data_IF_473698796624
#
_entry.id   IF_473698796624
#
_cell.length_a   1.000
_cell.length_b   1.000
_cell.length_c   1.000
_cell.angle_alpha   90.00
_cell.angle_beta   90.00
_cell.angle_gamma   90.00
#
_symmetry.space_group_name_H-M   'P 1'
#
loop_
_entity.id
_entity.type
_entity.pdbx_description
1 polymer ?
#
# COMPACT_ATOMS: atom_id res chain seq x y z
N UNK A 1 8.63 -26.07 48.69
CA UNK A 1 8.85 -24.15 48.52
C UNK A 1 8.42 -24.31 47.13
N UNK A 2 7.19 -23.73 47.06
CA UNK A 2 6.58 -23.40 45.76
C UNK A 2 7.12 -21.83 45.45
N UNK A 3 8.42 -21.36 44.52
CA UNK A 3 8.42 -20.50 43.86
C UNK A 3 7.55 -20.01 43.28
N UNK A 4 6.80 -18.95 43.36
CA UNK A 4 5.94 -18.47 43.05
C UNK A 4 5.99 -17.64 41.39
N UNK A 5 4.92 -18.00 40.47
CA UNK A 5 5.21 -17.59 39.03
C UNK A 5 5.38 -16.15 39.15
N UNK A 6 5.29 -15.15 39.97
CA UNK A 6 5.74 -13.82 39.93
C UNK A 6 7.19 -13.56 40.29
N UNK A 7 7.85 -14.43 41.42
CA UNK A 7 9.39 -14.26 41.27
C UNK A 7 10.32 -14.56 40.13
N UNK A 8 9.64 -15.31 39.48
CA UNK A 8 10.54 -15.48 38.09
C UNK A 8 10.52 -14.77 36.94
N UNK A 9 9.17 -14.43 37.14
CA UNK A 9 8.82 -13.18 36.28
C UNK A 9 9.92 -11.68 36.46
N UNK A 10 10.70 -11.91 37.80
CA UNK A 10 11.13 -10.75 38.29
C UNK A 10 12.71 -10.96 38.22
N UNK A 11 12.99 -12.52 38.53
CA UNK A 11 14.42 -12.59 38.16
C UNK A 11 14.25 -12.65 36.61
N UNK A 12 13.73 -12.88 35.83
CA UNK A 12 13.92 -12.92 33.98
C UNK A 12 14.21 -11.66 33.66
N UNK A 13 13.38 -10.85 34.36
CA UNK A 13 13.52 -9.37 34.04
C UNK A 13 14.47 -8.68 34.48
N UNK A 14 15.67 -8.75 35.51
CA UNK A 14 16.58 -9.00 36.07
C UNK A 14 17.43 -8.90 35.15
N UNK A 15 17.62 -10.47 34.62
CA UNK A 15 18.91 -11.02 33.87
C UNK A 15 18.34 -10.36 32.12
N UNK A 16 17.39 -10.18 31.92
CA UNK A 16 17.08 -9.60 30.84
C UNK A 16 17.82 -7.85 30.87
N UNK A 17 17.88 -7.22 31.75
CA UNK A 17 18.18 -6.13 31.79
C UNK A 17 19.89 -5.97 32.16
N UNK A 18 20.09 -6.66 32.68
CA UNK A 18 21.46 -7.38 32.67
C UNK A 18 22.36 -7.82 31.11
N UNK A 19 21.47 -8.90 30.55
CA UNK A 19 22.27 -8.74 29.03
C UNK A 19 21.76 -7.52 28.16
N UNK A 20 21.14 -7.23 28.07
CA UNK A 20 20.71 -5.82 27.36
C UNK A 20 21.26 -3.79 27.90
N UNK A 21 21.95 -4.55 29.46
CA UNK A 21 22.44 -3.12 29.62
C UNK A 21 23.94 -2.73 28.94
N UNK A 22 24.22 -1.79 29.39
CA UNK A 22 25.48 -1.00 29.40
C UNK A 22 26.50 -1.45 29.76
N UNK A 23 27.43 -2.31 28.90
CA UNK A 23 28.00 -3.48 29.59
C UNK A 23 28.20 -4.69 29.59
N UNK A 24 27.10 -4.90 28.53
CA UNK A 24 26.17 -6.44 28.59
C UNK A 24 26.80 -7.58 28.86
N UNK A 25 26.79 -9.00 29.80
CA UNK A 25 27.51 -9.79 29.27
C UNK A 25 26.99 -10.36 31.06
N UNK A 26 26.11 -11.65 30.05
CA UNK A 26 25.44 -12.53 31.38
C UNK A 26 26.87 -13.96 31.10
N UNK A 27 27.04 -14.05 32.78
CA UNK A 27 27.69 -15.78 32.99
C UNK A 27 27.26 -17.11 32.03
N UNK A 28 27.41 -17.83 31.57
CA UNK A 28 26.90 -18.92 31.06
C UNK A 28 26.04 -19.04 31.99
N UNK A 29 26.03 -19.36 33.05
CA UNK A 29 24.99 -19.84 33.96
C UNK A 29 23.63 -18.88 34.44
N UNK A 30 23.78 -17.90 33.86
CA UNK A 30 22.84 -16.56 33.85
C UNK A 30 22.32 -16.55 32.48
N UNK A 31 22.70 -16.76 31.82
CA UNK A 31 22.29 -17.12 30.34
C UNK A 31 21.73 -18.92 30.02
N UNK A 32 22.16 -19.90 30.82
CA UNK A 32 21.44 -20.94 31.13
C UNK A 32 20.03 -20.42 31.58
N UNK A 33 20.28 -20.31 32.63
CA UNK A 33 19.07 -19.63 33.76
C UNK A 33 17.83 -18.48 32.81
N UNK A 34 18.23 -17.58 32.10
CA UNK A 34 17.17 -17.13 31.87
C UNK A 34 16.45 -17.79 30.36
N UNK A 35 17.27 -18.48 29.52
CA UNK A 35 16.69 -19.52 28.46
C UNK A 35 15.85 -20.50 28.95
N UNK A 36 15.84 -20.86 30.40
CA UNK A 36 14.99 -22.14 31.47
C UNK A 36 13.49 -21.14 31.35
N UNK A 37 14.09 -20.03 32.19
CA UNK A 37 12.32 -19.07 32.51
C UNK A 37 11.66 -18.49 30.51
N UNK A 38 12.59 -18.35 30.06
CA UNK A 38 11.92 -18.01 28.56
C UNK A 38 11.45 -19.82 28.07
N UNK A 39 11.71 -20.30 28.39
CA UNK A 39 11.17 -22.07 28.02
C UNK A 39 9.98 -22.17 28.93
N UNK A 40 9.98 -21.91 29.79
CA UNK A 40 9.09 -22.00 30.80
C UNK A 40 7.51 -21.22 30.12
N UNK A 41 7.95 -19.80 30.22
CA UNK A 41 6.74 -19.35 29.53
C UNK A 41 6.23 -20.02 27.96
N UNK A 42 7.01 -20.20 27.26
CA UNK A 42 6.94 -21.06 25.71
C UNK A 42 6.39 -22.31 25.61
N UNK A 43 6.08 -23.40 26.87
CA UNK A 43 5.45 -23.85 27.12
C UNK A 43 3.79 -23.45 27.57
N UNK A 44 3.11 -24.25 26.41
CA UNK A 44 1.51 -24.25 26.83
C UNK A 44 1.37 -24.84 28.32
N UNK A 45 0.38 -24.12 29.41
CA UNK A 45 0.10 -24.93 30.21
C UNK A 45 -0.76 -25.67 29.37
N UNK A 46 -0.95 -27.01 30.23
CA UNK A 46 -1.40 -28.20 29.60
C UNK A 46 -2.94 -28.29 30.10
N UNK A 47 -3.58 -27.89 28.98
CA UNK A 47 -5.49 -28.01 28.65
C UNK A 47 -5.44 -29.71 28.40
N UNK A 48 -6.39 -29.51 28.56
CA UNK A 48 -7.34 -31.52 28.15
C UNK A 48 -6.67 -31.98 26.59
N UNK A 49 -5.97 -32.62 26.70
CA UNK A 49 -5.84 -33.16 25.27
C UNK A 49 -6.95 -34.04 24.71
N UNK A 50 -7.48 -33.53 23.28
CA UNK A 50 -7.93 -33.83 22.72
C UNK A 50 -7.69 -34.88 21.22
N UNK A 51 -8.06 -36.17 20.63
CA UNK A 51 -6.72 -37.08 19.77
C UNK A 51 -6.97 -36.94 18.34
N UNK A 52 -5.98 -36.75 18.12
CA UNK A 52 -5.63 -36.67 16.40
C UNK A 52 -6.46 -38.04 15.75
N UNK A 53 -6.87 -37.38 14.47
CA UNK A 53 -7.67 -38.26 13.81
C UNK A 53 -6.93 -38.28 12.37
N UNK A 54 -6.27 -39.55 12.07
CA UNK A 54 -5.48 -40.06 10.85
C UNK A 54 -6.37 -39.38 9.70
N UNK A 55 -5.40 -39.14 8.33
CA UNK A 55 -4.86 -40.34 7.17
C UNK A 55 -5.76 -40.49 6.05
N UNK A 56 -6.14 -40.26 5.13
CA UNK A 56 -6.28 -40.75 3.79
C UNK A 56 -5.35 -40.74 2.64
N UNK A 57 -4.70 -41.44 1.83
CA UNK A 57 -3.87 -41.87 0.93
C UNK A 57 -4.30 -41.44 -0.47
N UNK A 58 -3.49 -41.17 -1.28
CA UNK A 58 -2.50 -41.57 -2.65
C UNK A 58 -3.87 -42.31 -3.98
N UNK A 59 -3.77 -41.41 -4.65
CA UNK A 59 -3.61 -41.88 -5.85
C UNK A 59 -2.63 -41.77 -6.98
N UNK A 60 -1.96 -42.47 -7.69
CA UNK A 60 -0.85 -42.08 -8.72
C UNK A 60 -1.80 -43.03 -9.93
N UNK A 61 -1.25 -42.33 -11.06
CA UNK A 61 -1.13 -43.22 -12.42
C UNK A 61 -0.85 -42.34 -13.51
N UNK A 62 0.02 -42.61 -14.44
CA UNK A 62 0.04 -42.69 -16.10
C UNK A 62 -0.85 -42.04 -16.98
N UNK A 63 -0.41 -41.62 -17.88
CA UNK A 63 0.67 -41.72 -18.84
C UNK A 63 0.28 -41.19 -20.11
N UNK A 64 0.99 -41.78 -21.19
CA UNK A 64 1.41 -41.51 -22.89
C UNK A 64 0.94 -40.26 -23.82
N UNK A 65 2.22 -40.21 -24.75
CA UNK A 65 2.85 -39.30 -25.56
C UNK A 65 2.77 -40.68 -26.78
N UNK A 66 1.56 -39.95 -27.64
CA UNK A 66 2.98 -39.82 -29.10
C UNK A 66 2.55 -39.06 -30.28
N UNK A 67 3.39 -38.45 -30.88
CA UNK A 67 4.03 -38.39 -32.29
C UNK A 67 3.42 -38.73 -33.49
N UNK A 68 3.45 -38.46 -34.40
CA UNK A 68 3.30 -38.78 -35.82
C UNK A 68 2.95 -37.36 -36.46
N UNK A 69 3.43 -36.44 -37.36
CA UNK A 69 4.15 -36.87 -38.98
C UNK A 69 3.41 -36.73 -39.46
N UNK A 70 4.20 -35.84 -40.72
CA UNK A 70 3.78 -35.69 -42.42
C UNK A 70 2.97 -34.84 -42.79
N UNK A 71 3.46 -34.09 -43.54
CA UNK A 71 2.94 -32.78 -44.99
C UNK A 71 3.09 -33.76 -46.25
N UNK A 72 3.45 -33.06 -47.35
CA UNK A 72 2.61 -32.27 -48.02
C UNK A 72 1.31 -33.04 -49.39
N UNK A 73 0.99 -32.45 -49.67
CA UNK A 73 0.23 -32.72 -51.48
C UNK A 73 -0.60 -32.13 -52.18
N UNK A 74 0.20 -31.38 -53.02
CA UNK A 74 -0.29 -30.19 -54.03
C UNK A 74 -1.23 -31.21 -55.52
N UNK A 75 -2.30 -30.44 -56.07
CA UNK A 75 -1.84 -30.76 -57.31
C UNK A 75 -1.74 -29.71 -58.14
N UNK A 76 -1.25 -29.50 -59.22
CA UNK A 76 -1.17 -28.53 -60.43
C UNK A 76 -2.17 -29.13 -61.58
N UNK A 77 -3.01 -28.44 -62.08
CA UNK A 77 -2.85 -29.34 -63.73
C UNK A 77 -3.99 -28.02 -64.41
N UNK A 78 -2.98 -26.80 -65.10
CA UNK A 78 -3.96 -26.31 -66.28
C UNK A 78 -3.78 -27.40 -67.62
N UNK A 79 -4.87 -27.36 -68.66
CA UNK A 79 -4.59 -25.88 -69.70
C UNK A 79 -5.81 -26.38 -70.25
N UNK A 80 -6.48 -25.34 -70.63
CA UNK A 80 -6.36 -24.84 -72.60
C UNK A 80 -6.74 -23.83 -73.54
N UNK A 81 -6.29 -23.80 -74.96
CA UNK A 81 -5.62 -22.60 -75.08
C UNK A 81 -7.03 -22.03 -76.20
N UNK A 82 -6.78 -20.98 -76.88
CA UNK A 82 -7.67 -20.06 -77.39
C UNK A 82 -7.19 -18.65 -77.89
N UNK A 83 -6.63 -18.58 -79.05
CA UNK A 83 -5.69 -17.18 -79.48
C UNK A 83 -6.38 -16.63 -80.17
N UNK A 84 -6.18 -15.34 -79.86
CA UNK A 84 -5.78 -13.91 -81.19
C UNK A 84 -5.48 -13.04 -80.92
N UNK A 85 -4.40 -12.31 -81.33
CA UNK A 85 -3.99 -11.17 -81.67
C UNK A 85 -5.05 -9.91 -81.65
N UNK A 86 -4.59 -8.45 -81.15
CA UNK A 86 -3.32 -7.56 -81.83
C UNK A 86 -3.37 -6.23 -80.80
N UNK A 87 -1.89 -6.00 -80.78
CA UNK A 87 -1.44 -4.79 -81.05
C UNK A 87 -2.06 -3.47 -79.13
N UNK A 88 -0.50 -3.52 -78.87
CA UNK A 88 -0.38 -2.47 -77.58
C UNK A 88 -0.39 -0.73 -77.89
N UNK A 89 -0.56 0.19 -76.61
CA UNK A 89 0.75 0.23 -76.42
C UNK A 89 0.97 0.69 -74.72
N UNK A 90 1.70 -0.42 -74.69
CA UNK A 90 2.71 -0.51 -73.16
C UNK A 90 3.35 1.27 -72.90
N UNK A 91 2.76 1.70 -72.11
CA UNK A 91 2.87 2.79 -71.39
C UNK A 91 2.18 3.40 -69.96
N UNK A 92 1.67 2.34 -69.82
CA UNK A 92 0.62 3.04 -68.22
C UNK A 92 1.09 1.45 -67.30
N UNK A 93 1.81 0.51 -67.39
CA UNK A 93 1.70 -0.42 -66.29
C UNK A 93 2.95 -0.41 -65.51
N UNK A 94 3.89 0.32 -66.01
CA UNK A 94 5.43 0.92 -65.37
C UNK A 94 5.46 1.80 -64.30
N UNK A 95 3.70 2.37 -64.37
CA UNK A 95 3.40 3.48 -63.15
C UNK A 95 2.53 2.66 -61.59
N UNK A 96 2.21 1.51 -62.05
CA UNK A 96 1.70 0.86 -61.31
C UNK A 96 2.34 0.05 -60.18
N UNK A 97 3.56 -0.67 -60.71
CA UNK A 97 4.66 -1.37 -60.24
C UNK A 97 5.16 -0.48 -59.13
N UNK A 98 5.62 0.53 -59.99
CA UNK A 98 6.54 1.70 -59.45
C UNK A 98 5.62 2.18 -57.91
N UNK A 99 4.74 2.40 -57.55
CA UNK A 99 3.54 2.59 -56.68
C UNK A 99 3.78 2.29 -56.02
N UNK A 100 3.22 0.12 -56.51
CA UNK A 100 3.28 -0.46 -54.98
C UNK A 100 4.98 -0.68 -53.84
N UNK A 101 5.92 -0.74 -54.97
CA UNK A 101 6.89 -0.50 -54.69
C UNK A 101 7.21 0.87 -53.27
N UNK A 102 6.91 1.97 -53.60
CA UNK A 102 6.46 2.51 -52.84
C UNK A 102 5.66 2.68 -51.50
N UNK A 103 4.48 2.31 -51.99
CA UNK A 103 3.59 1.67 -50.63
C UNK A 103 4.46 0.81 -49.87
N UNK A 104 5.22 -0.42 -50.26
CA UNK A 104 5.84 -1.52 -49.63
C UNK A 104 6.97 -0.88 -48.50
N UNK A 105 8.11 -0.12 -49.52
CA UNK A 105 9.04 0.80 -48.86
C UNK A 105 8.00 1.76 -47.74
N UNK A 106 7.50 2.11 -47.40
CA UNK A 106 6.53 3.03 -46.74
C UNK A 106 5.88 2.15 -45.74
N UNK A 107 5.47 0.64 -45.69
CA UNK A 107 4.99 0.33 -45.11
C UNK A 107 6.37 -0.51 -44.15
N UNK A 108 7.33 -1.00 -44.92
CA UNK A 108 8.32 -1.26 -43.97
C UNK A 108 9.26 -0.18 -43.27
N UNK A 109 8.94 1.02 -43.72
CA UNK A 109 9.85 2.41 -42.87
C UNK A 109 8.38 2.76 -41.73
N UNK A 110 7.42 2.03 -41.80
CA UNK A 110 6.61 2.59 -40.72
C UNK A 110 6.78 1.73 -39.45
N UNK A 111 7.03 0.61 -40.31
CA UNK A 111 7.25 -0.86 -39.57
C UNK A 111 8.15 -1.07 -38.43
N UNK A 112 9.99 -0.26 -39.39
CA UNK A 112 10.42 -0.17 -38.48
C UNK A 112 10.68 1.23 -37.85
N UNK A 113 9.91 2.16 -38.02
CA UNK A 113 9.81 3.52 -37.13
C UNK A 113 9.25 3.00 -36.22
N UNK A 114 8.31 2.08 -36.15
CA UNK A 114 7.37 1.69 -35.15
C UNK A 114 8.03 0.82 -34.32
N UNK A 115 8.71 -0.15 -35.01
CA UNK A 115 9.63 -1.12 -34.00
C UNK A 115 10.96 -0.49 -33.29
N UNK A 116 11.08 0.44 -33.86
CA UNK A 116 12.24 1.11 -33.23
C UNK A 116 12.18 2.36 -32.74
N UNK A 117 11.15 2.61 -32.49
CA UNK A 117 10.15 3.73 -31.44
C UNK A 117 9.93 3.33 -29.97
N UNK A 118 9.43 1.58 -30.35
CA UNK A 118 8.86 1.14 -29.64
C UNK A 118 10.35 0.72 -28.81
N UNK A 119 11.42 0.29 -29.47
CA UNK A 119 12.57 -0.30 -28.43
C UNK A 119 13.31 0.98 -28.12
N UNK A 120 13.01 2.08 -27.89
CA UNK A 120 13.94 3.56 -27.78
C UNK A 120 12.66 4.27 -26.99
N UNK A 121 11.66 4.35 -26.68
CA UNK A 121 10.83 5.07 -25.66
C UNK A 121 10.16 3.90 -24.86
N UNK A 122 9.35 2.70 -25.48
CA UNK A 122 8.73 1.69 -25.01
C UNK A 122 9.55 0.97 -23.96
N UNK A 123 10.88 1.44 -23.49
CA UNK A 123 11.21 1.32 -22.31
C UNK A 123 11.82 1.66 -20.79
N UNK A 124 11.23 2.89 -20.50
CA UNK A 124 10.93 3.46 -19.89
C UNK A 124 9.72 3.03 -18.57
N UNK A 125 10.10 2.35 -17.45
CA UNK A 125 9.65 1.88 -16.45
C UNK A 125 10.24 0.66 -16.27
N UNK A 126 10.41 0.11 -15.26
CA UNK A 126 11.13 -1.38 -15.21
C UNK A 126 9.49 -2.69 -15.36
N UNK A 127 9.82 -3.67 -14.73
CA UNK A 127 9.42 -4.93 -15.47
C UNK A 127 7.65 -4.83 -15.28
N UNK A 128 6.86 -4.54 -16.44
CA UNK A 128 5.67 -4.69 -16.29
C UNK A 128 4.87 -5.58 -15.39
N UNK A 129 4.12 -5.24 -14.36
CA UNK A 129 3.52 -5.69 -13.09
C UNK A 129 2.29 -6.08 -14.26
N UNK A 130 2.20 -7.56 -13.96
CA UNK A 130 1.39 -8.78 -14.35
C UNK A 130 0.02 -8.48 -13.58
N UNK A 131 -0.93 -7.50 -14.18
CA UNK A 131 -2.49 -7.00 -13.25
C UNK A 131 -3.27 -8.50 -13.91
N UNK A 132 -4.19 -8.86 -12.91
CA UNK A 132 -5.60 -10.02 -13.06
C UNK A 132 -6.50 -9.12 -13.99
N UNK A 133 -7.69 -9.33 -14.52
CA UNK A 133 -8.97 -8.84 -15.25
C UNK A 133 -9.52 -8.07 -14.41
N UNK A 134 -9.47 -8.67 -13.02
CA UNK A 134 -10.24 -7.51 -11.98
C UNK A 134 -9.19 -6.40 -12.19
N UNK A 135 -7.85 -6.67 -11.54
CA UNK A 135 -7.54 -5.51 -11.33
C UNK A 135 -7.34 -4.39 -12.53
N UNK A 136 -7.19 -4.71 -13.80
CA UNK A 136 -7.24 -4.20 -14.69
C UNK A 136 -8.58 -3.50 -15.05
N UNK A 137 -9.53 -4.19 -14.51
CA UNK A 137 -10.72 -3.10 -14.88
C UNK A 137 -10.39 -2.05 -13.60
N UNK A 138 -9.97 -2.18 -12.05
CA UNK A 138 -9.71 -1.36 -11.56
C UNK A 138 -8.83 -0.51 -11.75
N UNK A 139 -8.20 -0.52 -12.61
CA UNK A 139 -6.96 0.30 -13.42
C UNK A 139 -7.37 1.55 -14.38
N UNK A 140 -8.36 0.54 -15.39
CA UNK A 140 -9.59 1.34 -16.24
C UNK A 140 -10.04 2.44 -15.56
N UNK A 141 -10.93 2.10 -14.33
CA UNK A 141 -11.69 2.90 -13.38
C UNK A 141 -11.07 4.00 -12.79
N UNK A 142 -9.72 4.06 -12.39
CA UNK A 142 -8.76 5.00 -12.05
C UNK A 142 -7.95 6.05 -13.39
N UNK A 143 -8.27 5.49 -14.32
CA UNK A 143 -8.16 6.20 -15.94
C UNK A 143 -9.54 6.59 -16.67
N UNK A 144 -10.39 6.22 -16.03
CA UNK A 144 -11.82 6.89 -16.46
C UNK A 144 -12.52 8.06 -15.57
N UNK A 145 -11.76 8.22 -14.43
CA UNK A 145 -12.09 8.85 -13.36
C UNK A 145 -11.85 10.11 -13.67
N UNK A 146 -10.37 10.64 -14.54
CA UNK A 146 -10.04 12.06 -14.77
C UNK A 146 -9.32 12.39 -13.94
N UNK A 147 -9.22 12.12 -12.77
CA UNK A 147 -8.73 12.80 -11.50
C UNK A 147 -6.79 12.14 -11.66
N UNK A 148 -6.63 11.73 -12.51
CA UNK A 148 -5.13 11.98 -12.85
C UNK A 148 -4.35 12.31 -14.06
N UNK A 149 -3.22 12.46 -14.52
CA UNK A 149 -2.60 13.44 -15.46
C UNK A 149 -3.10 12.06 -16.84
N UNK A 150 -3.42 12.02 -18.10
CA UNK A 150 -3.69 11.25 -18.88
C UNK A 150 -2.22 10.55 -19.06
N UNK A 151 -2.43 9.24 -19.29
CA UNK A 151 -1.06 8.11 -19.48
C UNK A 151 -0.01 8.01 -18.07
N UNK A 152 -0.38 8.95 -16.66
CA UNK A 152 0.71 9.00 -15.62
C UNK A 152 0.24 7.17 -15.24
N UNK A 153 -0.94 6.88 -14.99
CA UNK A 153 -1.36 5.55 -14.38
C UNK A 153 -0.82 4.64 -14.71
N UNK A 154 0.26 4.17 -13.73
CA UNK A 154 1.02 2.67 -13.96
C UNK A 154 1.21 2.20 -12.74
N UNK A 155 0.97 0.51 -12.79
CA UNK A 155 1.14 -0.40 -11.58
C UNK A 155 2.62 -0.56 -11.57
N UNK A 156 2.71 -0.30 -9.97
CA UNK A 156 4.47 -0.79 -10.08
C UNK A 156 4.79 -1.64 -9.17
N UNK A 157 3.79 -2.12 -8.66
CA UNK A 157 3.40 -3.43 -7.90
C UNK A 157 2.22 -4.00 -7.57
N UNK A 158 2.07 -5.93 -7.52
CA UNK A 158 0.82 -6.36 -6.72
C UNK A 158 1.47 -7.50 -6.09
N UNK A 159 0.49 -7.11 -4.73
CA UNK A 159 0.91 -7.86 -3.84
C UNK A 159 -0.42 -8.19 -3.03
N UNK A 160 -0.58 -9.94 -2.42
CA UNK A 160 -1.68 -10.06 -1.62
C UNK A 160 -2.82 -9.41 -2.16
N UNK A 161 -3.24 -9.62 -3.18
CA UNK A 161 -4.35 -8.63 -3.39
C UNK A 161 -4.82 -7.58 -3.85
N UNK A 162 -3.90 -6.39 -3.37
CA UNK A 162 -4.02 -5.16 -3.61
C UNK A 162 -3.03 -5.04 -4.78
N UNK A 163 -2.95 -3.78 -5.49
CA UNK A 163 -2.46 -3.41 -6.37
C UNK A 163 -1.88 -1.51 -5.77
N UNK A 164 -0.69 -1.36 -6.39
CA UNK A 164 0.15 -0.75 -5.76
C UNK A 164 0.15 0.53 -7.43
N UNK A 165 -0.37 1.18 -7.81
CA UNK A 165 -0.34 2.35 -8.61
C UNK A 165 0.68 3.51 -8.19
N UNK A 166 1.71 4.21 -9.21
CA UNK A 166 2.36 5.44 -9.26
C UNK A 166 1.42 6.12 -10.88
N UNK A 167 1.13 7.40 -10.05
CA UNK A 167 0.38 8.66 -10.97
C UNK A 167 0.80 9.80 -10.59
N UNK A 168 0.36 10.57 -11.96
CA UNK A 168 0.53 12.86 -11.74
C UNK A 168 -0.12 12.88 -11.92
N UNK A 169 -0.51 14.15 -11.11
CA UNK A 169 -1.44 15.16 -11.36
C UNK A 169 -0.90 16.73 -11.34
N UNK A 170 -1.72 17.38 -12.18
CA UNK A 170 -1.37 19.10 -11.95
C UNK A 170 -0.07 19.15 -13.16
N UNK A 171 0.03 17.95 -14.59
CA UNK A 171 0.95 18.14 -15.84
C UNK A 171 2.36 18.02 -14.98
N UNK A 172 2.03 16.53 -13.78
CA UNK A 172 3.44 15.90 -13.33
C UNK A 172 3.73 16.95 -11.75
N UNK A 173 2.67 17.64 -11.49
CA UNK A 173 4.02 18.56 -10.11
C UNK A 173 3.31 18.30 -9.22
N UNK A 174 2.09 17.01 -9.13
CA UNK A 174 2.14 16.32 -7.71
C UNK A 174 2.42 14.99 -8.05
N UNK A 175 3.18 14.08 -7.52
CA UNK A 175 3.44 12.31 -7.18
C UNK A 175 2.43 11.62 -6.72
N UNK A 176 1.48 10.88 -7.04
CA UNK A 176 0.36 9.95 -6.45
C UNK A 176 0.64 8.35 -6.00
N UNK A 177 1.04 7.77 -4.68
CA UNK A 177 0.78 6.45 -4.83
C UNK A 177 -0.44 6.17 -4.57
N UNK A 178 -0.95 5.87 -5.20
CA UNK A 178 -2.56 4.69 -5.07
C UNK A 178 -2.74 3.41 -4.99
N UNK A 179 -2.93 2.92 -3.46
CA UNK A 179 -3.22 1.56 -3.26
C UNK A 179 -4.31 1.20 -3.48
N UNK A 180 -5.05 -0.26 -3.92
CA UNK A 180 -6.28 -0.43 -4.43
C UNK A 180 -6.54 -1.81 -3.74
N UNK A 181 -7.34 -2.39 -3.11
CA UNK A 181 -7.95 -3.48 -3.02
C UNK A 181 -9.31 -3.81 -3.60
N UNK A 182 -9.94 -4.98 -3.68
CA UNK A 182 -11.28 -5.21 -4.31
C UNK A 182 -12.41 -4.33 -3.21
N UNK A 183 -12.08 -4.11 -2.40
CA UNK A 183 -13.14 -3.20 -0.92
C UNK A 183 -12.58 -1.11 -1.29
N UNK A 184 -11.59 -1.10 -1.79
CA UNK A 184 -11.23 0.42 -1.72
C UNK A 184 -9.81 0.92 -2.45
N UNK A 185 -10.09 2.07 -2.46
CA UNK A 185 -8.53 2.50 -2.97
C UNK A 185 -8.45 3.80 -2.37
N UNK A 186 -7.26 4.07 -1.89
CA UNK A 186 -6.72 5.16 -1.38
C UNK A 186 -5.46 5.47 -2.16
N UNK A 187 -5.57 6.53 -2.27
CA UNK A 187 -4.50 7.82 -2.62
C UNK A 187 -4.02 8.38 -1.93
N UNK A 188 -2.76 8.83 -1.62
CA UNK A 188 -1.79 9.39 -1.16
C UNK A 188 -1.25 10.22 -2.03
N UNK A 189 -0.75 11.55 -2.35
CA UNK A 189 -0.60 12.13 -2.92
C UNK A 189 0.79 13.64 -2.23
N UNK A 190 1.48 13.92 -3.21
CA UNK A 190 2.22 15.53 -2.85
C UNK A 190 3.10 15.62 -3.85
N UNK A 191 3.64 16.94 -3.66
CA UNK A 191 4.71 17.90 -4.73
C UNK A 191 5.69 16.70 -4.80
N UNK A 192 6.17 16.41 -6.47
CA UNK A 192 7.35 16.03 -6.41
C UNK A 192 8.36 16.27 -6.34
N UNK A 193 8.95 17.73 -5.84
CA UNK A 193 10.30 17.94 -4.73
C UNK A 193 10.41 17.40 -4.08
N UNK A 194 8.66 16.77 -2.72
CA UNK A 194 8.66 16.21 -1.56
C UNK A 194 8.99 15.32 -1.35
N UNK A 195 8.08 14.41 -2.78
CA UNK A 195 8.47 13.25 -2.81
C UNK A 195 9.68 13.03 -3.17
N UNK A 196 10.09 13.76 -3.80
CA UNK A 196 11.59 13.39 -4.05
C UNK A 196 12.83 13.71 -3.26
N UNK A 197 12.72 14.28 -2.07
CA UNK A 197 13.48 14.09 -0.53
C UNK A 197 12.71 13.24 0.12
N UNK A 198 11.79 13.16 0.65
CA UNK A 198 11.32 12.57 1.97
C UNK A 198 10.44 10.71 1.03
N UNK A 199 10.22 10.23 0.05
CA UNK A 199 9.08 9.89 -0.25
C UNK A 199 8.09 10.10 -0.53
N UNK A 200 6.86 8.68 -0.63
CA UNK A 200 5.57 9.13 -0.16
C UNK A 200 5.41 7.89 0.38
N UNK A 201 4.69 7.39 1.31
CA UNK A 201 3.91 6.52 2.09
C UNK A 201 2.36 6.57 1.71
N UNK A 202 1.51 5.03 2.00
CA UNK A 202 0.31 4.78 1.81
C UNK A 202 0.33 3.46 2.17
N UNK A 203 -1.13 2.86 2.01
CA UNK A 203 -1.91 2.03 3.06
C UNK A 203 -3.03 1.49 2.38
N UNK A 204 -3.00 0.38 2.46
CA UNK A 204 -4.59 -0.29 2.25
C UNK A 204 -4.71 -1.49 2.96
N UNK A 205 -6.12 -2.02 3.52
CA UNK A 205 -6.78 -2.70 4.19
C UNK A 205 -7.11 -3.67 2.64
N UNK A 206 -6.99 -5.29 3.41
CA UNK A 206 -7.56 -5.94 2.91
C UNK A 206 -8.30 -7.48 3.65
N UNK A 207 -8.61 -8.72 3.21
CA UNK A 207 -9.25 -9.21 4.12
C UNK A 207 -8.22 -10.55 3.88
N UNK A 208 -7.49 -11.83 4.08
CA UNK A 208 -7.42 -12.92 4.09
C UNK A 208 -8.72 -13.79 3.92
N UNK A 209 -9.54 -13.33 5.48
CA UNK A 209 -10.82 -14.19 5.82
C UNK A 209 -11.86 -13.80 6.65
N UNK A 210 -12.56 -14.09 7.12
CA UNK A 210 -13.55 -13.43 8.46
C UNK A 210 -12.45 -12.50 9.44
N UNK A 211 -11.21 -13.61 9.90
CA UNK A 211 -11.01 -12.90 11.25
C UNK A 211 -9.62 -12.37 11.44
N UNK A 212 -9.17 -12.34 9.74
CA UNK A 212 -7.96 -12.07 9.62
C UNK A 212 -7.57 -11.00 8.52
N UNK A 213 -7.61 -9.47 8.95
CA UNK A 213 -7.07 -8.30 7.94
C UNK A 213 -5.40 -8.01 8.20
N UNK A 214 -5.41 -8.04 6.68
CA UNK A 214 -4.51 -7.94 5.77
C UNK A 214 -3.71 -6.21 5.67
N UNK A 215 -2.77 -5.62 6.56
CA UNK A 215 -2.88 -4.41 5.67
C UNK A 215 -1.04 -4.21 4.79
N UNK A 216 -1.72 -3.53 3.64
CA UNK A 216 -0.39 -3.65 2.47
C UNK A 216 -0.15 -2.40 2.71
N UNK A 217 1.32 -1.73 3.03
CA UNK A 217 1.65 -0.64 2.92
C UNK A 217 3.05 -0.75 1.87
N UNK A 218 3.08 0.72 1.38
CA UNK A 218 3.99 0.70 0.34
C UNK A 218 4.77 2.02 0.63
N UNK A 219 6.20 2.17 0.08
CA UNK A 219 6.78 3.45 0.03
C UNK A 219 7.20 3.47 -0.97
N UNK A 220 6.90 4.77 -1.58
CA UNK A 220 7.38 5.48 -3.06
C UNK A 220 8.64 5.80 -2.78
N UNK A 221 9.66 6.17 -3.25
CA UNK A 221 10.98 6.70 -3.82
C UNK A 221 11.24 6.70 -5.13
N UNK A 222 11.60 8.24 -5.59
CA UNK A 222 12.01 8.52 -7.22
C UNK A 222 13.58 8.74 -7.19
N UNK A 223 14.24 7.70 -8.06
CA UNK A 223 15.38 7.73 -8.29
C UNK A 223 15.47 9.25 -8.74
N UNK A 224 17.36 9.27 -8.74
CA UNK A 224 17.46 10.31 -9.27
C UNK A 224 17.02 10.95 -10.65
N UNK A 225 16.98 10.16 -11.67
CA UNK A 225 16.24 10.34 -13.28
C UNK A 225 14.37 10.30 -12.94
N UNK A 226 13.99 10.25 -11.62
CA UNK A 226 12.54 10.41 -11.70
C UNK A 226 12.00 8.82 -11.85
N UNK A 227 12.65 8.47 -12.01
CA UNK A 227 12.24 7.09 -12.31
C UNK A 227 11.66 6.22 -10.85
N UNK A 228 10.36 5.58 -10.37
CA UNK A 228 9.90 4.62 -9.36
C UNK A 228 10.78 4.00 -8.47
N UNK A 229 10.87 3.89 -7.20
CA UNK A 229 11.28 2.71 -6.78
C UNK A 229 10.24 2.62 -5.71
N UNK A 230 10.04 0.84 -5.64
CA UNK A 230 8.37 1.08 -4.17
C UNK A 230 9.37 -0.36 -3.85
N UNK A 231 8.97 -0.02 -2.31
CA UNK A 231 9.28 -1.18 -1.19
C UNK A 231 8.02 -1.38 -0.60
N UNK A 232 7.10 -2.68 -0.70
CA UNK A 232 6.03 -3.06 -0.35
C UNK A 232 5.96 -4.26 1.17
N UNK A 233 5.26 -3.69 2.02
CA UNK A 233 5.75 -4.67 3.74
C UNK A 233 3.83 -5.00 3.89
N UNK A 234 3.28 -6.39 4.29
CA UNK A 234 2.45 -6.55 4.04
C UNK A 234 2.52 -6.94 5.95
N UNK A 235 1.13 -6.68 6.62
CA UNK A 235 0.80 -6.88 7.92
C UNK A 235 -0.36 -7.71 8.04
N UNK A 236 -0.11 -8.80 8.85
CA UNK A 236 -1.60 -9.51 9.65
C UNK A 236 -1.96 -9.19 10.85
N UNK A 237 -3.56 -8.94 10.86
CA UNK A 237 -4.12 -8.39 12.45
C UNK A 237 -5.22 -9.59 12.21
N UNK A 238 -5.19 -9.89 13.55
CA UNK A 238 -6.19 -11.25 13.80
C UNK A 238 -7.30 -10.38 14.55
N UNK A 239 -8.83 -10.92 14.95
CA UNK A 239 -9.13 -10.94 15.93
C UNK A 239 -8.70 -10.94 17.17
N UNK A 240 -7.92 -12.57 17.02
CA UNK A 240 -7.46 -12.86 18.19
C UNK A 240 -6.28 -12.24 18.72
N UNK A 241 -5.53 -11.84 17.78
CA UNK A 241 -4.25 -11.02 18.13
C UNK A 241 -4.33 -9.49 17.88
N UNK A 242 -5.83 -8.84 18.30
CA UNK A 242 -5.80 -6.94 18.11
C UNK A 242 -5.01 -7.17 17.14
N UNK A 243 -5.33 -5.34 16.43
CA UNK A 243 -5.01 -4.44 15.61
C UNK A 243 -2.86 -4.13 15.74
N UNK A 244 -2.27 -5.23 16.42
CA UNK A 244 -0.95 -5.19 17.28
C UNK A 244 -1.11 -3.65 17.98
N UNK A 245 -1.83 -2.84 18.28
CA UNK A 245 -1.94 -2.14 19.24
C UNK A 245 -2.51 -1.79 20.52
N UNK A 246 -1.11 -2.13 21.28
CA UNK A 246 -1.31 -1.71 22.67
C UNK A 246 -1.77 -0.65 23.80
N UNK A 247 -2.99 -0.59 23.80
CA UNK A 247 -3.43 1.36 25.12
C UNK A 247 -2.43 0.52 26.38
N UNK A 248 -2.27 2.11 26.75
CA UNK A 248 -1.86 2.06 27.84
C UNK A 248 -3.05 1.55 29.21
N UNK A 249 -4.24 2.14 28.44
CA UNK A 249 -5.52 2.02 29.69
C UNK A 249 -6.56 0.96 29.27
N UNK A 250 -7.95 0.49 30.00
CA UNK A 250 -8.80 -0.02 29.39
C UNK A 250 -9.60 1.32 28.64
N UNK A 251 -9.33 2.44 29.38
CA UNK A 251 -10.49 3.41 28.54
C UNK A 251 -10.24 3.31 27.39
N UNK A 252 -8.62 4.06 27.30
CA UNK A 252 -8.00 3.86 25.63
C UNK A 252 -8.57 2.80 24.85
N UNK A 253 -8.35 1.12 25.32
CA UNK A 253 -8.67 0.39 24.51
C UNK A 253 -10.30 0.28 24.12
N UNK A 254 -11.22 0.75 25.28
CA UNK A 254 -12.71 0.57 25.14
C UNK A 254 -12.79 1.89 23.90
N UNK A 255 -11.87 2.84 23.94
CA UNK A 255 -12.60 4.19 23.06
C UNK A 255 -12.04 3.57 21.60
N UNK A 256 -10.41 3.10 21.66
CA UNK A 256 -10.43 2.77 19.84
C UNK A 256 -11.47 2.10 19.52
N UNK A 257 -12.11 0.77 20.76
CA UNK A 257 -13.08 0.15 19.41
C UNK A 257 -14.07 0.55 19.04
N UNK A 258 -14.49 1.83 20.04
CA UNK A 258 -15.87 2.39 19.82
C UNK A 258 -15.39 3.41 18.28
N UNK A 259 -14.25 3.86 17.96
CA UNK A 259 -13.73 4.62 17.07
C UNK A 259 -14.00 3.35 15.31
N UNK A 260 -13.34 2.45 16.02
CA UNK A 260 -13.72 1.30 15.00
C UNK A 260 -14.78 1.24 14.58
N UNK A 261 -16.16 1.38 15.19
CA UNK A 261 -16.98 0.78 15.46
C UNK A 261 -18.29 2.40 14.55
N UNK A 262 -17.85 3.38 14.71
CA UNK A 262 -18.16 4.48 13.77
C UNK A 262 -16.83 4.58 12.68
N UNK A 263 -16.66 3.38 12.42
CA UNK A 263 -16.36 3.43 10.77
C UNK A 263 -14.72 3.78 10.87
N UNK A 264 -13.92 3.76 11.76
CA UNK A 264 -12.67 4.31 11.32
C UNK A 264 -11.47 2.85 11.50
N UNK A 265 -10.49 3.26 10.25
CA UNK A 265 -9.78 1.36 10.38
C UNK A 265 -9.17 1.45 11.59
N UNK A 266 -9.43 -0.16 12.64
CA UNK A 266 -8.74 -0.44 13.37
C UNK A 266 -6.91 0.03 13.48
N UNK A 267 -6.56 -0.18 13.07
CA UNK A 267 -5.23 -0.31 12.44
C UNK A 267 -4.52 1.32 12.04
N UNK A 268 -5.46 2.12 12.42
CA UNK A 268 -5.17 3.51 12.31
C UNK A 268 -5.15 4.41 13.52
N UNK A 269 -6.01 3.68 14.10
CA UNK A 269 -6.49 4.43 15.75
C UNK A 269 -5.27 4.70 16.77
N UNK A 270 -4.38 5.65 16.92
CA UNK A 270 -3.38 5.49 17.80
C UNK A 270 -3.69 6.99 18.50
N UNK A 271 -2.72 7.26 19.46
CA UNK A 271 -3.04 8.06 20.16
C UNK A 271 -1.28 9.12 19.96
N UNK A 272 -1.97 10.09 19.42
CA UNK A 272 -0.44 11.29 19.38
C UNK A 272 0.04 11.70 20.01
N UNK A 273 -0.86 12.08 20.89
CA UNK A 273 -0.59 12.75 22.40
C UNK A 273 -1.35 12.94 22.99
N UNK A 274 -1.08 13.47 24.32
CA UNK A 274 -2.11 14.00 25.53
C UNK A 274 -2.20 15.13 26.23
N UNK A 275 -3.20 16.26 25.98
CA UNK A 275 -3.79 17.55 26.67
C UNK A 275 -3.87 17.75 27.86
N UNK A 276 -2.66 17.27 29.23
CA UNK A 276 -3.22 17.11 30.16
C UNK A 276 -3.25 15.43 30.52
N UNK A 277 -4.45 14.71 30.55
CA UNK A 277 -4.74 13.57 30.90
C UNK A 277 -5.36 13.34 30.07
N UNK A 278 -5.90 14.01 29.07
CA UNK A 278 -7.10 13.75 27.67
C UNK A 278 -6.13 13.23 26.71
N UNK A 279 -6.63 11.77 26.46
CA UNK A 279 -6.36 11.47 24.81
C UNK A 279 -6.35 12.09 23.61
N UNK A 280 -5.31 12.59 22.96
CA UNK A 280 -5.78 13.01 21.19
C UNK A 280 -5.39 12.08 20.87
N UNK A 281 -6.68 11.66 19.38
CA UNK A 281 -6.81 9.93 18.90
C UNK A 281 -6.24 10.84 17.43
N UNK A 282 -5.39 10.37 16.12
CA UNK A 282 -5.34 10.30 15.11
C UNK A 282 -6.03 8.57 14.56
N UNK A 283 -6.76 8.74 13.26
CA UNK A 283 -7.42 7.80 12.89
C UNK A 283 -7.77 8.03 11.59
N UNK A 284 -7.91 6.86 10.76
CA UNK A 284 -8.10 6.88 9.32
C UNK A 284 -9.78 6.73 8.87
N UNK A 285 -10.69 7.56 8.05
CA UNK A 285 -11.61 7.01 7.36
C UNK A 285 -11.87 6.14 6.71
N UNK A 286 -13.08 4.69 7.07
CA UNK A 286 -12.90 3.63 5.92
C UNK A 286 -13.17 4.30 4.72
N UNK A 287 -13.05 3.42 3.43
CA UNK A 287 -13.42 4.29 2.34
C UNK A 287 -13.21 5.51 1.82
N UNK A 288 -12.92 6.68 2.63
CA UNK A 288 -12.82 7.88 2.13
C UNK A 288 -11.14 8.40 1.94
N UNK A 289 -10.43 8.00 2.39
CA UNK A 289 -8.67 8.45 2.69
C UNK A 289 -8.58 9.48 3.58
N UNK A 290 -9.45 9.76 4.58
CA UNK A 290 -9.52 10.87 5.51
C UNK A 290 -8.43 10.88 6.91
N UNK A 291 -7.43 11.59 6.66
CA UNK A 291 -7.39 11.45 8.17
C UNK A 291 -7.94 12.04 8.82
N UNK A 292 -8.38 11.69 10.13
CA UNK A 292 -8.57 12.22 11.41
C UNK A 292 -7.72 13.20 12.58
N UNK A 293 -7.90 14.08 13.02
CA UNK A 293 -7.57 14.27 14.68
C UNK A 293 -9.24 14.33 15.50
N UNK A 294 -8.89 13.45 16.39
CA UNK A 294 -10.20 13.48 17.46
C UNK A 294 -9.87 13.75 19.08
N UNK A 295 -10.49 14.81 19.58
CA UNK A 295 -10.14 15.20 20.50
C UNK A 295 -10.73 14.20 21.96
N UNK A 296 -10.10 13.54 22.57
CA UNK A 296 -10.93 12.34 23.85
C UNK A 296 -11.24 11.52 23.18
N UNK A 297 -12.19 11.06 22.26
CA UNK A 297 -12.70 10.38 21.54
C UNK A 297 -13.60 9.45 22.33
N UNK A 298 -13.97 9.92 23.97
CA UNK A 298 -14.52 9.04 24.28
C UNK A 298 -16.11 9.18 24.17
N UNK A 299 -16.56 10.10 23.54
CA UNK A 299 -18.06 10.08 23.20
C UNK A 299 -18.24 10.33 21.52
N UNK A 300 -19.10 9.69 20.92
CA UNK A 300 -19.71 9.78 19.56
C UNK A 300 -19.66 11.95 19.15
N UNK A 301 -20.00 12.46 20.00
CA UNK A 301 -20.10 13.72 19.78
C UNK A 301 -18.80 14.57 20.16
N UNK A 302 -17.54 13.85 20.43
CA UNK A 302 -16.12 14.38 20.41
C UNK A 302 -15.87 15.15 19.48
N UNK A 303 -14.99 16.30 20.09
CA UNK A 303 -14.31 17.34 18.91
C UNK A 303 -13.16 16.72 18.03
N UNK A 304 -13.98 16.55 16.26
CA UNK A 304 -12.88 15.94 15.64
C UNK A 304 -12.92 17.22 14.06
N UNK A 305 -11.38 16.91 13.60
CA UNK A 305 -11.28 16.89 12.53
C UNK A 305 -10.56 16.40 11.12
N UNK A 306 -11.61 16.40 10.23
CA UNK A 306 -10.66 14.98 9.17
C UNK A 306 -10.61 16.14 7.86
N UNK A 307 -9.27 15.68 7.34
CA UNK A 307 -8.71 16.14 5.89
C UNK A 307 -8.77 14.84 4.87
N UNK A 308 -8.88 15.26 4.05
CA UNK A 308 -8.68 14.27 2.50
C UNK A 308 -7.08 14.27 2.36
N UNK A 309 -6.35 13.65 2.28
CA UNK A 309 -4.84 13.86 1.26
C UNK A 309 -4.72 15.03 0.04
N UNK A 310 -5.40 15.34 -0.50
CA UNK A 310 -5.69 16.35 -1.16
C UNK A 310 -5.74 17.46 -0.36
N UNK A 311 -6.52 18.07 0.39
CA UNK A 311 -6.64 18.97 0.93
C UNK A 311 -5.29 19.56 1.89
N UNK A 312 -4.90 18.19 3.05
CA UNK A 312 -3.55 18.17 3.65
C UNK A 312 -2.82 18.73 2.94
N UNK A 313 -2.24 18.85 1.51
CA UNK A 313 -1.46 18.96 0.82
C UNK A 313 -1.71 20.48 0.74
N UNK A 314 -2.52 21.07 0.50
CA UNK A 314 -2.91 22.61 0.24
C UNK A 314 -2.70 23.72 1.56
N UNK A 315 -2.70 22.80 3.02
CA UNK A 315 -2.70 23.47 3.88
C UNK A 315 -1.46 22.59 4.35
N UNK A 316 -0.33 23.02 3.67
CA UNK A 316 1.40 22.36 4.52
C UNK A 316 1.67 20.91 4.98
N UNK A 317 0.74 19.94 4.65
CA UNK A 317 0.73 19.09 5.05
C UNK A 317 0.69 18.93 6.89
N UNK A 318 -0.42 19.88 7.26
CA UNK A 318 -1.16 19.85 8.30
C UNK A 318 -2.17 19.41 8.80
N UNK A 319 -2.69 18.35 9.71
CA UNK A 319 -4.22 18.24 10.26
C UNK A 319 -4.23 19.00 11.31
N UNK A 320 -5.68 19.88 11.47
CA UNK A 320 -5.59 20.53 12.59
C UNK A 320 -6.89 20.54 12.97
N UNK A 321 -6.91 20.43 14.16
CA UNK A 321 -8.28 20.53 15.00
C UNK A 321 -8.23 21.75 16.19
N UNK A 322 -9.29 22.18 16.05
CA UNK A 322 -9.86 23.38 17.10
C UNK A 322 -11.18 22.91 18.22
N UNK A 323 -10.26 23.40 19.40
CA UNK A 323 -10.97 22.71 20.48
C UNK A 323 -11.65 24.01 21.19
N UNK A 324 -12.48 24.44 21.45
CA UNK A 324 -13.27 25.71 22.59
C UNK A 324 -13.43 25.15 23.05
N UNK A 325 -12.62 25.43 24.57
CA UNK A 325 -13.22 25.23 26.24
C UNK A 325 -14.47 25.66 26.65
N UNK A 326 -16.00 25.19 27.10
CA UNK A 326 -16.94 26.03 26.86
C UNK A 326 -17.46 26.53 28.00
N UNK A 327 -16.27 26.27 29.78
CA UNK A 327 -15.99 27.12 30.56
C UNK A 327 -15.66 28.75 30.20
N UNK A 328 -14.02 28.62 29.85
CA UNK A 328 -13.32 29.85 29.89
C UNK A 328 -13.54 30.62 28.10
N UNK A 329 -14.15 29.99 27.18
CA UNK A 329 -13.96 30.15 25.87
C UNK A 329 -12.52 30.11 25.67
N UNK A 330 -11.54 30.01 26.03
CA UNK A 330 -10.54 29.66 25.51
C UNK A 330 -10.30 28.37 24.07
N UNK A 331 -9.67 28.95 23.14
CA UNK A 331 -9.21 27.89 21.48
C UNK A 331 -7.86 27.36 21.82
N UNK A 332 -8.04 26.23 21.62
CA UNK A 332 -6.78 25.06 21.85
C UNK A 332 -7.03 24.31 20.22
N UNK A 333 -6.18 25.32 19.19
CA UNK A 333 -5.43 23.99 18.49
C UNK A 333 -4.36 23.37 18.57
N UNK A 334 -4.99 21.71 17.69
CA UNK A 334 -4.06 20.67 17.78
C UNK A 334 -3.65 20.29 16.33
N UNK A 335 -2.33 20.14 16.25
CA UNK A 335 -1.55 20.37 14.98
C UNK A 335 -0.69 18.95 15.12
N UNK A 336 -1.10 18.44 14.11
CA UNK A 336 -0.48 17.05 13.87
C UNK A 336 -0.04 17.28 12.09
N UNK A 337 1.26 17.58 11.57
CA UNK A 337 1.99 17.06 10.77
C UNK A 337 1.83 15.65 10.25
N UNK A 338 1.45 16.08 8.77
CA UNK A 338 1.64 14.28 8.11
C UNK A 338 2.45 14.10 6.68
N UNK A 339 3.55 14.62 7.20
CA UNK A 339 4.36 14.44 6.14
C UNK A 339 5.22 13.73 6.43
N UNK A 340 6.26 12.76 5.66
CA UNK A 340 7.26 11.89 6.25
C UNK A 340 8.69 12.08 6.86
N UNK A 341 8.31 12.22 8.13
CA UNK A 341 9.26 12.42 9.44
C UNK A 341 8.86 12.26 10.82
N UNK A 342 9.25 11.91 11.99
CA UNK A 342 9.06 12.13 12.82
C UNK A 342 7.80 12.92 13.31
N UNK A 343 6.37 12.52 13.28
CA UNK A 343 5.44 14.10 13.50
C UNK A 343 5.69 14.52 15.09
N UNK A 344 6.39 16.14 14.72
CA UNK A 344 5.97 16.69 16.43
C UNK A 344 4.37 16.91 16.42
N UNK A 345 3.31 16.76 17.19
CA UNK A 345 2.26 16.77 17.58
C UNK A 345 2.60 18.35 18.63
N UNK A 346 1.85 19.49 18.07
CA UNK A 346 1.79 20.57 19.03
C UNK A 346 0.63 20.76 19.38
N UNK A 347 0.25 21.32 20.39
CA UNK A 347 -0.81 21.81 21.28
C UNK A 347 -0.62 23.31 21.53
N UNK A 348 -1.24 24.13 20.71
CA UNK A 348 -1.43 25.88 20.98
C UNK A 348 -2.46 26.43 21.27
N UNK A 349 -2.27 27.28 22.66
CA UNK A 349 -3.51 27.27 23.59
C UNK A 349 -3.48 29.30 22.95
N UNK A 350 -4.41 29.59 22.62
CA UNK A 350 -4.46 31.01 22.25
C UNK A 350 -4.81 31.57 23.58
N UNK A 351 -3.37 32.40 24.36
CA UNK A 351 -3.67 32.92 25.77
C UNK A 351 -4.95 34.12 25.59
N UNK A 352 -5.78 33.92 26.45
CA UNK A 352 -6.92 35.14 27.28
C UNK A 352 -5.67 36.20 27.81
N UNK A 353 -5.42 37.20 27.75
CA UNK A 353 -4.90 38.55 28.19
C UNK A 353 -5.89 39.04 29.03
N UNK A 354 -5.46 38.43 29.89
CA UNK A 354 -5.69 39.27 31.13
C UNK A 354 -4.52 39.29 32.38
N UNK A 355 -4.49 40.46 31.84
CA UNK A 355 -4.40 42.08 32.59
C UNK A 355 -2.96 41.70 33.34
N UNK A 356 -1.77 42.45 32.86
CA UNK A 356 -0.50 42.86 33.01
C UNK A 356 -0.97 44.20 33.86
N UNK A 357 -1.20 44.38 34.55
CA UNK A 357 -1.58 45.34 35.45
C UNK A 357 -1.75 45.82 37.06
N UNK A 358 -0.16 45.65 37.29
CA UNK A 358 -0.26 45.56 39.02
C UNK A 358 0.26 47.07 39.08
N UNK A 359 -0.20 47.64 40.38
CA UNK A 359 -0.15 49.03 41.05
C UNK A 359 1.46 48.90 41.45
#
# INVERSE_FOLDING_TARGET
>A
MVMTDDDDVEERRTLQRKAFGPGGGLTDTEAARLRQLDDARRRPSPGPSTPSRESVATVQDDGETPTGDDAPVVPDEEPTDGAARTDGPALREARARSRGMLVLAAVVMVLLGVGIGWLAFGRTGGAAVALSAEQQGWQSELVASGTYDPGSVRAVAAEEGAVIWMATKNGGASVCLVLGSAESTTPSCNRREDVQKEGLWGEVTTHRDEDITRQVSAQLLLTRDGEPAVSVGVSEFGSDRGSGITYATEEETRTARRLAEEGFDPNSIWIVGYDGDVPVWTASAQGAGRHCLVYDGSTSDAPMACEESETLQEHEGRLRLQVTDAETGGVTTYELPTGAGLPSFTIIREGSDVGAGGD
#
